data_IF_653440119172
#
_entry.id   IF_653440119172
#
_cell.length_a   1.000
_cell.length_b   1.000
_cell.length_c   1.000
_cell.angle_alpha   90.00
_cell.angle_beta   90.00
_cell.angle_gamma   90.00
#
_symmetry.space_group_name_H-M   'P 1'
#
loop_
_entity.id
_entity.type
_entity.pdbx_description
1 polymer ?
#
# COMPACT_ATOMS: atom_id res chain seq x y z
N UNK A 1 -2.60 6.41 -4.18
CA UNK A 1 -2.43 7.38 -4.59
C UNK A 1 -0.88 8.21 -4.22
N UNK A 2 0.11 8.23 -5.72
CA UNK A 2 1.51 8.84 -4.92
C UNK A 2 1.21 9.95 -5.97
N UNK A 3 1.42 11.10 -5.05
CA UNK A 3 0.86 12.61 -5.02
C UNK A 3 2.19 13.30 -5.76
N UNK A 4 2.44 13.64 -6.94
CA UNK A 4 3.24 14.65 -7.15
C UNK A 4 4.36 15.88 -6.35
N UNK A 5 4.87 15.52 -5.63
CA UNK A 5 5.79 16.81 -5.17
C UNK A 5 6.05 17.86 -5.88
N UNK A 6 5.82 19.41 -4.85
CA UNK A 6 6.16 20.44 -5.34
C UNK A 6 7.53 20.61 -5.69
N UNK A 7 8.24 20.00 -4.95
CA UNK A 7 9.68 19.59 -4.64
C UNK A 7 10.14 18.25 -5.34
N UNK A 8 10.82 17.67 -5.87
CA UNK A 8 11.40 16.84 -6.19
C UNK A 8 11.56 15.80 -4.74
N UNK A 9 10.92 14.80 -4.62
CA UNK A 9 11.18 13.80 -3.76
C UNK A 9 12.76 13.33 -3.37
N UNK A 10 13.36 13.24 -2.11
CA UNK A 10 14.91 12.89 -2.11
C UNK A 10 14.91 11.00 -2.70
N UNK A 11 16.05 10.92 -2.70
CA UNK A 11 16.16 9.49 -3.19
C UNK A 11 15.59 8.51 -1.43
N UNK A 12 16.05 9.11 -0.19
CA UNK A 12 15.84 8.68 0.65
C UNK A 12 14.09 8.40 0.83
N UNK A 13 13.50 9.42 0.59
CA UNK A 13 12.09 9.16 0.65
C UNK A 13 11.56 8.42 -0.63
N UNK A 14 11.98 8.60 -1.45
CA UNK A 14 11.68 7.21 -2.99
C UNK A 14 11.86 6.05 -2.36
N UNK A 15 13.01 5.48 -2.14
CA UNK A 15 13.25 4.44 -1.17
C UNK A 15 12.92 4.33 -0.38
N UNK A 16 12.09 4.94 1.17
CA UNK A 16 11.24 4.75 1.94
C UNK A 16 9.90 3.66 1.35
N UNK A 17 9.32 4.64 0.68
CA UNK A 17 8.19 4.99 -0.02
C UNK A 17 7.95 3.22 -0.96
N UNK A 18 8.87 2.98 -1.65
CA UNK A 18 9.26 1.83 -2.21
C UNK A 18 8.81 0.69 -1.65
N UNK A 19 9.77 0.75 -0.47
CA UNK A 19 10.18 -0.60 0.57
C UNK A 19 8.92 -0.79 1.48
N UNK A 20 8.35 0.63 1.90
CA UNK A 20 6.51 0.58 2.25
C UNK A 20 5.62 -0.35 1.55
N UNK A 21 5.69 -0.01 0.07
CA UNK A 21 4.56 -0.44 -0.97
C UNK A 21 5.21 -2.04 -1.13
N UNK A 22 6.06 -1.85 -1.14
CA UNK A 22 6.55 -3.55 -1.65
C UNK A 22 6.55 -4.25 -0.33
N UNK A 23 6.39 -3.96 0.59
CA UNK A 23 6.03 -4.90 1.97
C UNK A 23 4.49 -5.17 1.52
N UNK A 24 3.79 -4.05 1.48
CA UNK A 24 2.10 -4.04 1.43
C UNK A 24 1.68 -5.19 0.19
N UNK A 25 2.38 -4.45 -0.74
CA UNK A 25 1.86 -5.44 -2.27
C UNK A 25 2.21 -7.20 -1.97
N UNK A 26 3.26 -7.44 -1.31
CA UNK A 26 3.48 -8.76 -1.16
C UNK A 26 3.06 -9.67 -0.02
N UNK A 27 2.35 -8.79 1.12
CA UNK A 27 2.03 -9.79 2.58
C UNK A 27 0.87 -10.46 2.41
N UNK A 28 1.04 -11.47 2.94
CA UNK A 28 0.67 -12.75 2.70
C UNK A 28 0.78 -12.90 1.52
N UNK A 29 1.54 -13.20 0.71
CA UNK A 29 1.99 -14.08 -0.20
C UNK A 29 0.53 -13.03 -1.60
N UNK A 30 0.62 -11.67 -1.12
CA UNK A 30 -0.56 -11.13 -2.00
C UNK A 30 -1.88 -11.55 -1.84
N UNK A 31 -2.69 -12.51 -0.69
CA UNK A 31 -3.45 -12.89 -0.22
C UNK A 31 -4.12 -11.77 0.54
N UNK A 32 -3.95 -10.84 0.72
CA UNK A 32 -4.48 -9.73 1.50
C UNK A 32 -5.33 -8.76 1.11
N UNK A 33 -6.44 -8.53 1.42
CA UNK A 33 -7.70 -7.53 0.87
C UNK A 33 -7.59 -6.62 0.84
N UNK A 34 -6.20 -5.34 1.69
CA UNK A 34 -5.40 -4.42 2.05
C UNK A 34 -4.72 -4.21 1.39
N UNK A 35 -3.71 -5.35 0.60
CA UNK A 35 -2.50 -5.03 -0.10
C UNK A 35 -2.64 -4.07 -1.61
N UNK A 36 -1.34 -3.35 -1.46
CA UNK A 36 -1.47 -2.68 -2.43
C UNK A 36 -1.54 -3.40 -4.23
N UNK A 37 -2.95 -3.07 -4.77
CA UNK A 37 -2.53 -4.09 -5.96
C UNK A 37 -2.35 -2.60 -7.07
N UNK A 38 -3.63 -1.87 -6.81
CA UNK A 38 -3.24 -0.30 -8.11
C UNK A 38 -2.63 0.72 -7.81
N UNK A 39 -1.52 1.37 -8.08
CA UNK A 39 -0.72 2.31 -8.01
C UNK A 39 -1.26 3.47 -9.38
N UNK A 40 -1.52 4.73 -8.24
CA UNK A 40 -2.20 5.75 -8.94
C UNK A 40 -1.52 6.74 -9.28
N UNK A 41 -0.92 6.98 -10.29
CA UNK A 41 0.08 7.95 -10.36
C UNK A 41 0.18 8.88 -11.60
N UNK A 42 0.87 10.35 -11.72
CA UNK A 42 0.36 11.05 -12.78
C UNK A 42 1.56 11.24 -13.45
N UNK A 43 0.96 11.20 -15.00
CA UNK A 43 1.68 10.83 -16.18
C UNK A 43 3.05 11.61 -16.47
N UNK A 44 2.70 13.02 -16.13
CA UNK A 44 2.93 14.07 -16.26
C UNK A 44 4.23 14.30 -14.92
N UNK A 45 4.17 13.35 -14.04
CA UNK A 45 5.20 13.28 -13.29
C UNK A 45 6.64 13.46 -13.32
N UNK A 46 7.49 14.60 -13.05
CA UNK A 46 9.04 14.12 -13.82
C UNK A 46 9.68 12.69 -13.17
N UNK A 47 9.16 12.32 -11.98
CA UNK A 47 9.56 11.39 -11.43
C UNK A 47 9.42 10.05 -11.41
N UNK A 48 8.10 9.96 -12.29
CA UNK A 48 7.28 8.64 -12.31
C UNK A 48 7.91 7.31 -12.65
N UNK A 49 9.06 7.59 -13.43
CA UNK A 49 9.77 6.31 -13.84
C UNK A 49 10.91 5.99 -12.76
N UNK A 50 11.44 6.90 -12.06
CA UNK A 50 12.45 6.78 -10.77
C UNK A 50 11.42 5.97 -9.87
N UNK A 51 10.01 6.85 -9.28
CA UNK A 51 9.27 5.48 -8.48
C UNK A 51 9.08 4.63 -8.88
N UNK A 52 8.57 4.10 -10.00
CA UNK A 52 8.60 2.41 -10.66
C UNK A 52 9.58 1.79 -10.51
N UNK A 53 10.51 2.50 -10.78
CA UNK A 53 11.78 1.61 -10.97
C UNK A 53 12.31 1.12 -9.57
N UNK A 54 12.33 2.13 -8.09
CA UNK A 54 12.68 2.15 -7.07
C UNK A 54 11.58 1.18 -6.32
N UNK A 55 10.35 1.18 -6.98
CA UNK A 55 9.44 0.01 -6.24
C UNK A 55 9.90 -1.55 -6.69
N UNK A 56 10.01 -1.68 -7.93
CA UNK A 56 10.56 -2.92 -8.39
C UNK A 56 11.53 -3.24 -8.30
N UNK A 57 12.49 -2.44 -7.91
CA UNK A 57 13.92 -3.06 -7.08
C UNK A 57 13.94 -3.30 -5.42
N UNK A 58 12.89 -2.31 -4.77
CA UNK A 58 12.54 -3.09 -3.18
C UNK A 58 11.61 -4.45 -3.40
N UNK A 59 10.93 -4.62 -4.89
CA UNK A 59 9.94 -5.58 -4.32
C UNK A 59 11.33 -7.50 -5.11
N UNK A 60 12.19 -6.47 -5.95
CA UNK A 60 13.49 -7.68 -6.23
C UNK A 60 14.21 -7.86 -5.10
N UNK A 61 14.87 -6.63 -4.90
CA UNK A 61 15.89 -7.11 -4.27
C UNK A 61 15.71 -6.70 -3.00
N UNK A 62 15.33 -6.32 -2.23
CA UNK A 62 14.73 -5.57 -0.78
C UNK A 62 13.85 -6.33 0.36
N UNK A 63 13.18 -6.49 -0.43
CA UNK A 63 11.90 -7.32 0.11
C UNK A 63 12.07 -9.56 -0.22
N UNK A 64 12.01 -9.78 0.86
CA UNK A 64 12.03 -11.21 0.84
C UNK A 64 10.94 -11.55 -0.02
N UNK A 65 11.25 -13.10 -0.83
CA UNK A 65 10.03 -13.52 -1.80
C UNK A 65 8.99 -14.15 -0.72
N UNK A 66 7.68 -13.91 -1.53
CA UNK A 66 6.73 -14.39 -0.29
C UNK A 66 5.92 -15.49 -1.57
N UNK A 67 5.43 -16.76 -0.92
CA UNK A 67 5.05 -17.87 -2.15
C UNK A 67 3.14 -17.21 -2.04
N UNK A 68 2.39 -16.70 -3.19
CA UNK A 68 1.25 -17.32 -3.25
C UNK A 68 0.54 -18.66 -3.14
N UNK A 69 -0.30 -18.87 -2.18
CA UNK A 69 -0.61 -19.78 -1.54
C UNK A 69 -2.51 -20.05 -1.46
N UNK A 70 -2.85 -18.88 -1.54
CA UNK A 70 -4.21 -18.77 -1.48
C UNK A 70 -4.89 -19.55 -2.84
N UNK A 71 -6.09 -20.78 -2.34
CA UNK A 71 -6.83 -21.11 -3.74
C UNK A 71 -7.18 -20.19 -5.00
N UNK A 72 -6.61 -20.67 -5.68
CA UNK A 72 -7.01 -19.78 -7.58
C UNK A 72 -6.08 -18.92 -7.77
N UNK A 73 -5.15 -19.09 -7.09
CA UNK A 73 -4.14 -17.84 -7.08
C UNK A 73 -3.29 -17.97 -8.33
N UNK A 74 -3.02 -18.84 -8.56
CA UNK A 74 -2.04 -19.17 -9.97
C UNK A 74 -2.98 -19.15 -11.48
N UNK A 75 -4.18 -19.61 -11.14
CA UNK A 75 -5.27 -19.19 -12.15
C UNK A 75 -5.26 -17.46 -11.96
N UNK A 76 -5.41 -17.11 -11.55
CA UNK A 76 -6.09 -15.54 -11.45
C UNK A 76 -4.36 -14.85 -11.99
N UNK A 77 -2.93 -15.43 -11.32
CA UNK A 77 -1.98 -15.24 -11.35
C UNK A 77 -1.71 -14.80 -13.45
N UNK A 78 -2.18 -15.92 -13.66
CA UNK A 78 -1.49 -16.86 -14.89
C UNK A 78 -2.53 -15.77 -16.04
N UNK A 79 -4.38 -15.29 -15.86
CA UNK A 79 -5.19 -15.09 -16.49
C UNK A 79 -4.89 -13.17 -16.36
N UNK A 80 -3.69 -12.78 -15.57
CA UNK A 80 -3.54 -11.72 -15.77
C UNK A 80 -2.50 -11.37 -16.63
N UNK A 81 -1.01 -12.17 -16.16
CA UNK A 81 0.05 -12.58 -17.66
C UNK A 81 -0.36 -12.54 -18.91
N UNK A 82 -1.87 -13.22 -18.57
CA UNK A 82 -2.36 -13.68 -20.15
C UNK A 82 -3.02 -12.46 -20.99
N UNK A 83 -3.71 -11.58 -19.83
CA UNK A 83 -4.11 -9.92 -20.32
C UNK A 83 -2.84 -8.93 -20.70
N UNK A 84 -1.89 -9.04 -19.92
CA UNK A 84 -0.86 -8.13 -19.91
C UNK A 84 0.64 -9.05 -20.28
N UNK A 85 0.68 -9.46 -21.62
CA UNK A 85 2.46 -10.00 -22.22
C UNK A 85 3.27 -9.37 -21.72
N UNK A 86 3.33 -7.90 -21.96
CA UNK A 86 4.22 -6.88 -21.75
C UNK A 86 4.23 -6.27 -20.55
N UNK A 87 3.38 -6.99 -19.20
CA UNK A 87 4.11 -6.72 -17.60
C UNK A 87 5.49 -7.23 -17.34
N UNK A 88 6.03 -6.99 -16.59
CA UNK A 88 7.34 -7.44 -15.97
C UNK A 88 7.12 -8.67 -14.53
N UNK A 89 7.57 -9.28 -15.46
CA UNK A 89 8.24 -10.44 -14.29
C UNK A 89 8.90 -10.18 -12.60
N UNK A 90 8.88 -10.12 -11.89
CA UNK A 90 9.60 -10.09 -10.92
C UNK A 90 9.57 -10.70 -9.88
N UNK A 91 11.21 -11.11 -9.94
CA UNK A 91 11.19 -12.34 -8.90
C UNK A 91 12.36 -11.84 -7.68
N UNK A 92 11.75 -12.16 -6.67
CA UNK A 92 12.74 -11.72 -5.60
C UNK A 92 13.35 -13.27 -5.46
N UNK A 93 14.39 -13.01 -4.57
CA UNK A 93 15.18 -14.31 -4.00
C UNK A 93 15.98 -15.11 -5.44
N UNK A 94 15.91 -14.15 -6.66
CA UNK A 94 16.03 -14.86 -8.27
C UNK A 94 14.87 -15.93 -7.91
N UNK A 95 13.85 -15.79 -7.92
CA UNK A 95 13.01 -16.96 -8.25
C UNK A 95 12.91 -18.25 -7.20
N UNK A 96 14.13 -18.30 -6.20
CA UNK A 96 13.63 -19.56 -5.23
C UNK A 96 12.55 -20.20 -4.74
N UNK A 97 11.96 -19.11 -4.52
CA UNK A 97 10.43 -19.65 -4.08
C UNK A 97 9.60 -19.77 -4.73
N UNK A 98 8.67 -21.36 -5.18
CA UNK A 98 7.77 -21.63 -5.40
C UNK A 98 6.83 -20.17 -5.85
N UNK A 99 6.06 -20.22 -6.49
CA UNK A 99 4.72 -19.15 -6.79
C UNK A 99 4.91 -17.66 -6.28
N UNK A 100 5.81 -17.54 -6.28
CA UNK A 100 6.22 -15.70 -6.12
C UNK A 100 6.70 -14.74 -6.52
N UNK A 101 6.51 -15.12 -8.07
CA UNK A 101 6.80 -13.87 -8.51
C UNK A 101 5.58 -13.14 -8.80
N UNK A 102 6.48 -11.85 -8.84
CA UNK A 102 5.41 -10.60 -8.92
C UNK A 102 5.02 -9.94 -10.51
N UNK A 103 3.61 -10.12 -10.99
CA UNK A 103 3.54 -9.46 -12.51
C UNK A 103 2.90 -7.72 -11.80
N UNK A 104 4.10 -7.35 -12.69
CA UNK A 104 3.77 -5.52 -12.54
C UNK A 104 3.82 -5.07 -14.32
N UNK A 105 2.24 -4.47 -13.79
CA UNK A 105 2.23 -3.87 -14.77
C UNK A 105 1.99 -2.16 -14.57
N UNK A 106 2.45 -1.93 -15.81
CA UNK A 106 2.59 -0.21 -16.24
C UNK A 106 1.55 0.21 -17.10
N UNK A 107 1.32 1.82 -17.03
CA UNK A 107 0.58 2.52 -17.89
C UNK A 107 -0.83 1.63 -18.34
N UNK A 108 -1.50 0.93 -17.37
CA UNK A 108 -2.75 0.39 -17.79
C UNK A 108 -3.93 1.73 -17.54
N UNK A 109 -5.07 1.06 -18.98
CA UNK A 109 -5.97 1.95 -18.92
C UNK A 109 -7.03 2.44 -17.88
N UNK A 110 -7.44 3.52 -17.66
CA UNK A 110 -8.36 3.32 -16.56
C UNK A 110 -9.46 2.65 -15.94
N UNK A 111 -10.26 2.15 -16.90
CA UNK A 111 -10.92 1.31 -17.27
C UNK A 111 -11.00 0.08 -18.11
N UNK A 112 -10.17 -0.89 -17.24
CA UNK A 112 -9.94 -2.20 -17.99
C UNK A 112 -9.84 -3.16 -17.05
N UNK A 113 -9.15 -4.77 -17.49
CA UNK A 113 -9.06 -5.57 -17.01
C UNK A 113 -8.47 -5.45 -15.43
N UNK A 114 -7.19 -4.61 -15.49
CA UNK A 114 -6.78 -4.70 -13.98
C UNK A 114 -7.71 -3.84 -13.24
N UNK A 115 -8.21 -3.05 -13.37
CA UNK A 115 -8.67 -2.09 -12.47
C UNK A 115 -10.30 -2.31 -11.70
N UNK A 116 -10.84 -3.52 -12.87
CA UNK A 116 -12.18 -4.10 -12.92
C UNK A 116 -12.40 -5.47 -11.86
N UNK A 117 -10.97 -6.37 -11.52
CA UNK A 117 -10.69 -7.14 -11.17
C UNK A 117 -9.62 -7.23 -10.11
N UNK A 118 -10.30 -7.80 -8.61
CA UNK A 118 -9.41 -8.22 -7.60
C UNK A 118 -8.31 -9.30 -8.17
N UNK A 119 -7.25 -8.97 -7.86
CA UNK A 119 -5.81 -10.18 -7.79
C UNK A 119 -5.67 -10.71 -6.67
N UNK A 120 -5.75 -11.67 -6.12
CA UNK A 120 -5.93 -12.13 -4.30
C UNK A 120 -4.62 -12.90 -4.61
N UNK A 121 -3.18 -12.42 -5.02
CA UNK A 121 -2.00 -12.81 -5.54
C UNK A 121 -1.29 -12.06 -5.67
N UNK A 122 -0.08 -12.33 -6.55
CA UNK A 122 1.47 -11.38 -6.40
C UNK A 122 1.29 -10.39 -7.69
N UNK A 123 0.40 -9.79 -8.33
CA UNK A 123 0.25 -8.35 -9.40
C UNK A 123 -0.53 -7.42 -8.80
N UNK A 124 0.67 -6.72 -9.56
CA UNK A 124 0.98 -4.79 -8.70
C UNK A 124 0.07 -4.23 -10.01
N UNK A 125 -0.25 -3.29 -10.99
CA UNK A 125 -0.60 -2.38 -11.95
C UNK A 125 -0.71 -1.14 -11.33
N UNK A 126 -0.34 -0.29 -12.61
CA UNK A 126 -0.29 1.34 -12.40
C UNK A 126 -1.10 1.52 -13.20
N UNK A 127 -2.08 3.13 -12.73
CA UNK A 127 -2.64 3.72 -13.99
C UNK A 127 -2.61 5.30 -13.42
N UNK A 128 -1.41 5.66 -14.94
CA UNK A 128 -0.97 6.90 -14.97
C UNK A 128 -2.23 7.90 -15.50
N UNK A 129 -2.33 8.79 -14.78
CA UNK A 129 -3.59 10.00 -14.83
C UNK A 129 -3.40 11.38 -15.50
N UNK A 130 -3.72 11.45 -16.82
CA UNK A 130 -3.10 12.52 -17.22
C UNK A 130 -3.43 14.09 -17.09
N UNK A 131 -2.75 14.42 -15.89
CA UNK A 131 -2.96 15.68 -15.32
C UNK A 131 -1.72 16.77 -14.79
N UNK A 132 -2.04 18.12 -14.37
CA UNK A 132 -0.49 18.63 -14.45
C UNK A 132 -0.02 17.98 -12.72
N UNK A 133 1.12 17.85 -12.72
CA UNK A 133 1.85 16.99 -11.73
C UNK A 133 2.07 18.34 -10.72
N UNK A 134 1.28 18.30 -9.96
CA UNK A 134 0.95 18.99 -8.68
C UNK A 134 -0.34 18.65 -8.12
N UNK A 135 -0.35 18.76 -6.61
CA UNK A 135 -1.77 18.09 -5.95
C UNK A 135 -3.01 18.29 -6.12
N UNK A 136 -3.00 19.79 -6.66
CA UNK A 136 -4.16 20.63 -6.94
C UNK A 136 -5.04 19.83 -7.94
N UNK A 137 -4.54 19.58 -9.07
CA UNK A 137 -4.47 18.61 -10.34
C UNK A 137 -5.09 17.33 -10.05
N UNK A 138 -3.89 16.93 -9.53
CA UNK A 138 -3.89 15.44 -9.11
C UNK A 138 -4.80 15.27 -8.40
N UNK A 139 -4.83 15.07 -7.04
CA UNK A 139 -5.82 14.46 -5.89
C UNK A 139 -7.34 14.25 -6.31
N UNK A 140 -8.22 15.51 -7.38
CA UNK A 140 -9.90 15.20 -7.56
C UNK A 140 -9.62 14.17 -8.55
N UNK A 141 -8.47 14.35 -9.58
CA UNK A 141 -8.58 13.31 -10.66
C UNK A 141 -8.36 11.80 -10.15
N UNK A 142 -8.02 11.43 -8.57
CA UNK A 142 -7.08 10.17 -8.92
C UNK A 142 -8.20 9.82 -7.58
N UNK A 143 -9.37 10.93 -7.21
CA UNK A 143 -10.28 10.75 -6.27
C UNK A 143 -11.29 9.62 -6.65
N UNK A 144 -11.82 10.91 -8.42
CA UNK A 144 -12.84 10.33 -9.42
C UNK A 144 -12.28 8.98 -9.76
N UNK A 145 -10.85 9.03 -10.16
CA UNK A 145 -10.47 7.76 -10.27
C UNK A 145 -10.93 6.68 -9.72
N UNK A 146 -10.67 6.66 -8.57
CA UNK A 146 -10.80 5.64 -7.31
C UNK A 146 -12.26 5.29 -6.89
N UNK A 147 -13.22 6.34 -6.85
CA UNK A 147 -14.54 5.73 -6.77
C UNK A 147 -15.35 5.82 -7.76
N UNK A 148 -15.10 5.83 -9.11
CA UNK A 148 -15.96 5.41 -10.16
C UNK A 148 -15.15 4.58 -11.08
N UNK A 149 -13.54 3.97 -10.76
CA UNK A 149 -13.44 2.83 -12.19
C UNK A 149 -12.73 1.65 -11.03
N UNK A 150 -11.81 2.11 -9.98
CA UNK A 150 -11.33 1.05 -9.11
C UNK A 150 -12.42 0.33 -9.18
N UNK A 151 -12.24 -1.17 -8.97
CA UNK A 151 -12.97 -2.62 -8.25
C UNK A 151 -12.96 -2.11 -6.73
N UNK A 152 -13.48 -2.60 -5.73
CA UNK A 152 -13.15 -2.62 -4.03
C UNK A 152 -13.34 -1.34 -3.65
N UNK A 153 -13.70 -0.74 -2.18
CA UNK A 153 -13.99 0.42 -1.60
C UNK A 153 -13.41 -0.17 -0.01
N UNK A 154 -12.63 -0.78 0.43
CA UNK A 154 -11.89 -1.22 1.56
C UNK A 154 -10.72 -0.86 2.04
N UNK A 155 -10.00 0.12 1.18
CA UNK A 155 -8.54 0.89 1.42
C UNK A 155 -8.08 1.81 0.38
N UNK A 156 -7.68 3.11 0.99
CA UNK A 156 -6.74 3.80 0.04
C UNK A 156 -6.03 4.51 1.04
N UNK A 157 -4.99 4.45 -0.14
CA UNK A 157 -3.72 5.41 0.53
C UNK A 157 -3.18 6.62 -0.19
N UNK A 158 -3.02 7.81 0.26
CA UNK A 158 -2.19 9.09 0.14
C UNK A 158 -1.34 8.99 0.71
N UNK A 159 0.11 9.14 -0.48
CA UNK A 159 1.26 9.33 -0.38
C UNK A 159 1.95 10.69 -0.91
N UNK A 160 2.19 11.52 -0.04
CA UNK A 160 2.46 13.00 -0.06
C UNK A 160 3.75 13.05 0.19
N UNK A 161 4.51 14.03 0.11
CA UNK A 161 6.01 14.56 1.01
C UNK A 161 5.61 15.25 2.20
N UNK A 162 6.00 15.78 2.85
CA UNK A 162 5.28 16.95 4.04
C UNK A 162 5.58 18.38 3.65
N UNK A 163 6.50 18.74 2.23
CA UNK A 163 6.22 20.42 2.25
C UNK A 163 5.45 20.31 1.04
N UNK A 164 5.30 19.45 0.09
CA UNK A 164 3.43 19.76 -0.59
C UNK A 164 2.44 19.46 0.31
N UNK A 165 2.79 18.46 1.38
CA UNK A 165 1.22 18.45 2.46
C UNK A 165 1.00 19.46 3.17
N UNK A 166 2.14 20.09 3.19
CA UNK A 166 2.09 21.55 4.17
C UNK A 166 1.29 22.83 3.62
N UNK A 167 2.06 22.88 2.28
CA UNK A 167 1.03 23.84 1.16
C UNK A 167 -0.17 23.61 0.74
N UNK A 168 -0.80 22.02 0.39
CA UNK A 168 -2.39 21.56 -0.31
C UNK A 168 -2.81 20.81 0.93
N UNK A 169 -2.78 21.04 2.22
CA UNK A 169 -3.02 20.17 3.07
C UNK A 169 -4.96 20.21 2.56
N UNK A 170 -5.39 21.63 2.53
CA UNK A 170 -6.78 21.75 2.02
C UNK A 170 -7.33 20.49 1.01
N UNK A 171 -6.72 20.38 -0.05
CA UNK A 171 -6.84 19.38 -1.35
C UNK A 171 -6.70 17.64 -0.28
N UNK A 172 -5.52 17.88 0.40
CA UNK A 172 -5.69 16.31 1.17
C UNK A 172 -6.95 16.13 1.97
N UNK A 173 -7.15 17.07 2.82
CA UNK A 173 -8.33 17.00 3.82
C UNK A 173 -9.48 16.48 2.84
N UNK A 174 -9.78 17.44 1.83
CA UNK A 174 -11.34 16.77 0.79
C UNK A 174 -11.17 15.59 0.07
N UNK A 175 -9.86 14.95 -0.31
CA UNK A 175 -9.45 13.96 -0.72
C UNK A 175 -9.83 12.84 -0.10
N UNK A 176 -9.70 13.25 1.62
CA UNK A 176 -10.01 11.87 2.36
C UNK A 176 -11.73 12.17 2.82
N UNK A 177 -11.95 13.46 2.58
CA UNK A 177 -13.95 13.86 2.33
C UNK A 177 -14.30 12.71 1.17
N UNK A 178 -14.02 12.91 0.22
CA UNK A 178 -14.28 12.42 -1.02
C UNK A 178 -14.51 11.42 -1.59
N UNK A 179 -13.40 10.67 -0.81
CA UNK A 179 -13.12 9.13 -1.28
C UNK A 179 -13.92 8.26 -0.35
N UNK A 180 -14.53 7.26 -1.58
CA UNK A 180 -15.55 6.59 -0.86
C UNK A 180 -15.12 5.02 -0.92
N UNK A 181 -14.24 5.23 0.43
CA UNK A 181 -13.28 3.98 1.00
C UNK A 181 -13.26 3.90 2.53
N UNK A 182 -13.46 2.60 3.31
CA UNK A 182 -13.73 2.41 4.69
C UNK A 182 -12.73 2.48 5.02
N UNK A 183 -11.30 2.61 4.78
CA UNK A 183 -10.44 2.80 5.41
C UNK A 183 -9.32 3.71 4.61
N UNK A 184 -8.94 4.56 5.22
CA UNK A 184 -8.52 5.97 4.15
C UNK A 184 -6.81 6.22 5.43
N UNK A 185 -5.49 5.94 4.48
CA UNK A 185 -4.39 6.50 5.35
C UNK A 185 -3.43 7.12 4.10
N UNK A 186 -2.87 8.25 5.16
CA UNK A 186 -2.22 9.25 4.26
C UNK A 186 -1.14 9.10 5.08
N UNK A 187 0.35 8.77 4.44
CA UNK A 187 1.53 9.08 4.55
C UNK A 187 1.82 7.29 4.77
N UNK A 188 0.45 6.03 4.82
CA UNK A 188 1.07 4.99 5.04
C UNK A 188 -0.30 3.74 4.56
N UNK A 189 0.09 3.03 4.74
CA UNK A 189 -0.85 2.25 4.05
C UNK A 189 -2.07 1.69 4.83
N UNK A 190 -2.95 1.70 4.38
CA UNK A 190 -4.66 1.13 4.67
C UNK A 190 -4.25 0.02 5.53
N UNK A 191 -4.04 -1.11 5.41
CA UNK A 191 -4.23 -2.16 6.51
C UNK A 191 -3.81 -1.93 7.63
N UNK A 192 -2.81 -0.58 8.00
CA UNK A 192 -2.78 -0.07 9.67
C UNK A 192 -3.83 -0.03 10.54
N UNK A 193 -5.36 0.37 9.39
CA UNK A 193 -6.53 0.54 10.06
C UNK A 193 -7.22 -0.66 10.62
N UNK A 194 -6.90 -2.34 10.19
CA UNK A 194 -7.18 -3.34 10.40
C UNK A 194 -6.18 -3.42 11.66
N UNK A 195 -4.76 -3.10 12.18
CA UNK A 195 -4.05 -3.48 13.14
C UNK A 195 -4.88 -2.59 14.28
N UNK A 196 -5.67 -1.93 14.44
CA UNK A 196 -6.48 -0.41 15.03
C UNK A 196 -7.18 -1.36 15.52
N UNK A 197 -7.56 -1.49 16.58
CA UNK A 197 -8.91 -2.57 17.39
C UNK A 197 -9.86 -1.06 17.72
N UNK A 198 -9.27 0.45 17.74
CA UNK A 198 -10.12 1.31 18.32
C UNK A 198 -10.77 1.82 16.24
N UNK A 199 -10.58 1.68 15.40
CA UNK A 199 -10.88 1.49 13.92
C UNK A 199 -11.85 0.64 13.64
N UNK A 200 -12.42 1.13 12.46
CA UNK A 200 -13.08 0.18 11.60
C UNK A 200 -12.19 -0.62 10.27
N UNK A 201 -12.14 -1.65 10.16
CA UNK A 201 -12.11 -2.12 8.53
C UNK A 201 -12.99 -3.10 7.67
N UNK A 202 -13.65 -2.33 6.80
CA UNK A 202 -14.55 -2.64 5.98
C UNK A 202 -14.58 -1.91 4.97
N UNK A 203 -15.34 -2.64 4.15
CA UNK A 203 -15.97 -1.45 2.53
C UNK A 203 -16.43 -0.38 2.84
N UNK A 204 -16.67 0.88 2.01
CA UNK A 204 -17.60 1.84 2.03
C UNK A 204 -18.98 1.20 1.49
N UNK A 205 -19.85 1.08 1.72
CA UNK A 205 -21.02 0.13 1.61
C UNK A 205 -22.42 1.03 1.23
N UNK A 206 -22.35 2.45 1.08
CA UNK A 206 -23.12 3.76 1.17
C UNK A 206 -23.44 3.79 -0.51
N UNK A 207 -24.88 2.94 -1.18
CA UNK A 207 -25.05 3.27 -2.42
C UNK A 207 -24.29 2.35 -3.25
N UNK A 208 -23.86 1.61 -3.19
CA UNK A 208 -23.48 0.19 -4.25
C UNK A 208 -24.25 -0.89 -3.83
N UNK A 209 -24.49 -1.89 -5.08
CA UNK A 209 -24.42 -3.35 -5.19
C UNK A 209 -23.12 -4.03 -4.11
N UNK A 210 -23.23 -4.75 -3.72
CA UNK A 210 -21.97 -5.44 -2.41
C UNK A 210 -20.76 -5.72 -3.73
N UNK A 211 -19.48 -4.59 -3.38
CA UNK A 211 -18.46 -4.80 -4.63
C UNK A 211 -17.47 -5.72 -3.52
N UNK A 212 -17.34 -5.36 -1.77
CA UNK A 212 -16.93 -5.95 -0.98
C UNK A 212 -17.16 -6.45 -0.14
N UNK A 213 -16.42 -7.61 0.69
CA UNK A 213 -17.28 -8.33 1.96
C UNK A 213 -17.90 -7.48 2.81
N UNK A 214 -19.35 -8.00 3.63
CA UNK A 214 -19.98 -7.20 4.02
C UNK A 214 -19.27 -7.20 5.27
N UNK A 215 -19.74 -6.19 6.23
CA UNK A 215 -19.38 -5.82 7.99
C UNK A 215 -18.27 -5.27 7.81
N UNK A 216 -18.33 -4.40 9.04
CA UNK A 216 -16.83 -3.99 9.37
C UNK A 216 -16.43 -5.19 10.86
N UNK A 217 -14.64 -4.97 10.63
CA UNK A 217 -13.92 -5.45 11.67
C UNK A 217 -13.36 -4.29 12.88
N UNK A 218 -13.47 -4.50 14.39
CA UNK A 218 -12.71 -4.00 15.07
C UNK A 218 -13.76 -2.49 15.56
N UNK A 219 -13.74 -1.43 15.52
CA UNK A 219 -14.87 -0.85 16.02
C UNK A 219 -14.81 -1.06 17.54
N UNK A 220 -13.61 -1.00 18.31
CA UNK A 220 -13.67 -1.18 20.13
C UNK A 220 -14.80 -0.88 21.02
N UNK A 221 -15.09 0.85 20.87
CA UNK A 221 -16.06 1.84 21.22
C UNK A 221 -16.86 1.87 21.10
N UNK A 222 -17.51 1.18 19.58
CA UNK A 222 -19.20 0.96 19.51
C UNK A 222 -19.83 1.95 18.64
N UNK A 223 -18.82 2.53 18.24
CA UNK A 223 -19.33 4.14 17.80
C UNK A 223 -20.97 3.65 16.37
N UNK A 224 -21.62 4.14 16.47
CA UNK A 224 -22.78 4.06 15.43
C UNK A 224 -21.91 5.21 14.23
N UNK A 225 -23.22 4.84 12.75
CA UNK A 225 -23.33 5.61 11.50
C UNK A 225 -21.24 5.91 11.22
N UNK A 226 -20.53 4.81 11.66
CA UNK A 226 -19.19 5.15 11.12
C UNK A 226 -19.02 5.27 9.71
N UNK A 227 -18.65 6.28 9.15
CA UNK A 227 -18.36 6.47 7.45
C UNK A 227 -17.15 5.85 7.45
N UNK A 228 -15.69 6.38 7.65
CA UNK A 228 -14.73 5.87 7.39
C UNK A 228 -13.84 5.95 8.31
N UNK A 229 -12.39 5.17 8.50
CA UNK A 229 -11.07 5.23 9.38
C UNK A 229 -10.21 6.02 8.78
N UNK A 230 -9.67 7.01 9.46
CA UNK A 230 -8.49 7.79 9.00
C UNK A 230 -7.53 7.25 9.78
N UNK A 231 -5.87 7.38 8.98
CA UNK A 231 -4.77 7.43 9.32
C UNK A 231 -4.34 7.99 8.88
N UNK A 232 -2.74 8.67 9.83
CA UNK A 232 -2.32 9.40 9.14
C UNK A 232 -0.78 9.25 9.71
N UNK A 233 0.26 8.92 9.05
CA UNK A 233 1.54 9.33 9.65
C UNK A 233 2.61 10.42 8.98
N UNK A 234 3.86 10.38 9.41
CA UNK A 234 4.72 11.43 8.68
C UNK A 234 5.35 10.50 7.27
N UNK A 235 5.46 11.36 6.39
CA UNK A 235 6.10 10.43 5.08
C UNK A 235 7.35 9.38 5.22
N UNK A 236 7.74 9.92 5.94
CA UNK A 236 9.28 8.82 6.06
C UNK A 236 9.11 8.54 8.02
N UNK A 237 8.00 7.68 8.23
CA UNK A 237 7.87 7.64 9.72
C UNK A 237 8.30 6.19 10.06
N UNK A 238 9.45 6.07 11.16
CA UNK A 238 10.09 5.27 12.02
C UNK A 238 8.75 3.70 12.76
N UNK A 239 7.33 4.21 12.45
CA UNK A 239 6.75 3.38 12.68
C UNK A 239 6.00 2.64 11.09
N UNK A 240 6.30 3.00 10.31
CA UNK A 240 6.69 1.87 8.83
C UNK A 240 6.87 0.55 8.74
N UNK A 241 6.22 -0.43 8.59
CA UNK A 241 6.29 -1.76 8.11
C UNK A 241 7.44 -1.50 7.06
N UNK A 242 8.64 -2.00 7.30
CA UNK A 242 9.27 -2.03 6.15
C UNK A 242 9.94 -3.77 6.38
N UNK A 243 9.74 -4.53 5.79
CA UNK A 243 10.14 -5.82 5.49
C UNK A 243 11.33 -6.44 4.89
N UNK A 244 12.21 -5.68 5.40
CA UNK A 244 13.89 -6.03 4.95
C UNK A 244 14.48 -6.77 5.38
N UNK A 245 14.11 -7.69 5.69
CA UNK A 245 14.85 -8.55 7.31
C UNK A 245 13.98 -9.50 7.96
N UNK A 246 13.91 -10.83 7.59
CA UNK A 246 12.56 -12.04 8.49
C UNK A 246 12.37 -12.18 9.44
N UNK A 247 14.24 -12.02 10.10
CA UNK A 247 14.10 -12.06 11.83
C UNK A 247 13.80 -11.10 12.35
N UNK A 248 13.97 -10.13 11.88
CA UNK A 248 14.25 -8.13 12.53
C UNK A 248 12.58 -8.05 12.48
N UNK A 249 11.55 -8.34 11.38
CA UNK A 249 10.33 -8.15 11.29
C UNK A 249 9.56 -9.39 12.08
N UNK A 250 9.96 -10.69 12.43
CA UNK A 250 9.09 -11.50 13.45
C UNK A 250 9.57 -11.03 15.08
N UNK A 251 10.79 -10.59 15.43
CA UNK A 251 11.22 -10.44 16.80
C UNK A 251 10.41 -8.68 17.24
N UNK A 252 10.34 -8.04 15.72
CA UNK A 252 9.14 -6.93 16.18
C UNK A 252 7.84 -7.32 16.28
N UNK A 253 7.20 -8.29 15.47
CA UNK A 253 5.93 -8.44 15.74
C UNK A 253 5.95 -9.24 17.22
N UNK A 254 6.95 -9.48 17.32
CA UNK A 254 6.20 -10.67 19.22
C UNK A 254 6.77 -9.23 19.89
N UNK A 255 7.19 -8.70 19.65
CA UNK A 255 7.66 -7.12 20.88
C UNK A 255 6.68 -6.51 20.38
N UNK A 256 6.03 -5.97 19.80
CA UNK A 256 4.57 -5.44 19.25
C UNK A 256 3.55 -5.84 20.09
N UNK A 257 3.01 -7.34 19.96
CA UNK A 257 2.23 -8.06 20.52
C UNK A 257 2.25 -8.65 22.02
N UNK A 258 3.50 -8.32 22.41
CA UNK A 258 4.01 -7.94 24.13
C UNK A 258 3.23 -6.63 24.49
N UNK A 259 3.77 -5.88 23.29
CA UNK A 259 3.73 -4.53 23.99
C UNK A 259 2.17 -4.36 24.07
N UNK A 260 1.37 -4.33 22.93
CA UNK A 260 0.01 -4.29 23.28
C UNK A 260 -0.51 -4.93 24.24
N UNK A 261 -0.20 -6.28 24.57
CA UNK A 261 -0.40 -6.93 25.69
C UNK A 261 -0.35 -6.12 27.23
N UNK A 262 1.01 -5.52 27.47
CA UNK A 262 1.17 -4.68 28.71
C UNK A 262 2.38 -3.80 27.93
N UNK A 263 1.22 -2.66 27.93
CA UNK A 263 2.31 -1.17 27.47
C UNK A 263 3.20 -0.84 28.50
N UNK A 264 4.56 -0.16 27.94
CA UNK A 264 5.67 -0.13 28.60
C UNK A 264 6.65 0.32 27.95
N UNK A 265 7.74 1.57 28.76
CA UNK A 265 8.78 2.25 28.12
C UNK A 265 9.70 1.43 27.58
N UNK A 266 10.07 -0.03 28.33
CA UNK A 266 10.73 -0.83 28.27
C UNK A 266 10.90 -1.76 26.79
N UNK A 267 9.21 -1.81 26.97
CA UNK A 267 9.12 -2.26 25.51
C UNK A 267 8.72 -1.37 24.56
N UNK A 268 9.01 -0.87 24.15
CA UNK A 268 9.03 0.46 23.06
C UNK A 268 10.56 0.45 22.90
N UNK A 269 11.41 0.69 24.04
CA UNK A 269 12.84 1.03 24.24
C UNK A 269 13.48 -0.34 23.23
N UNK A 270 12.85 -1.93 23.47
CA UNK A 270 13.41 -3.14 22.99
C UNK A 270 12.58 -3.05 21.34
N UNK A 271 12.12 -2.72 20.75
CA UNK A 271 11.29 -2.35 19.55
C UNK A 271 12.25 -1.47 18.55
N UNK A 272 12.59 -0.35 19.65
CA UNK A 272 13.75 0.98 19.01
C UNK A 272 14.99 -0.33 18.51
N UNK A 273 15.63 -0.89 19.62
CA UNK A 273 17.14 -1.43 19.82
C UNK A 273 16.58 -2.43 18.65
N UNK A 274 15.62 -3.23 18.59
CA UNK A 274 15.65 -4.22 17.54
C UNK A 274 15.14 -3.49 16.02
N UNK A 275 14.81 -2.49 15.66
CA UNK A 275 14.85 -1.82 14.38
C UNK A 275 16.12 -0.85 13.98
N UNK A 276 16.68 -0.26 14.93
CA UNK A 276 18.26 0.45 14.84
C UNK A 276 19.29 -1.07 14.59
N UNK A 277 19.12 -2.12 15.57
CA UNK A 277 20.36 -3.41 14.76
C UNK A 277 19.85 -3.71 13.66
N UNK A 278 18.73 -3.78 13.11
CA UNK A 278 18.29 -4.35 11.65
C UNK A 278 18.56 -3.56 10.51
N UNK A 279 18.54 -2.39 10.80
CA UNK A 279 19.61 -1.44 9.85
C UNK A 279 20.97 -1.63 9.48
N UNK A 280 21.58 -2.73 10.60
CA UNK A 280 22.93 -3.07 10.15
C UNK A 280 23.21 -4.72 10.22
N UNK A 281 22.05 -5.14 9.85
CA UNK A 281 22.10 -6.87 9.94
C UNK A 281 21.99 -6.80 8.10
N UNK A 282 23.02 -8.21 7.77
CA UNK A 282 22.38 -8.65 6.40
C UNK A 282 20.84 -8.81 6.21
N UNK A 283 20.67 -9.27 4.77
CA UNK A 283 19.64 -9.18 4.53
C UNK A 283 19.86 -10.99 4.86
N UNK A 284 18.38 -11.68 5.11
CA UNK A 284 18.37 -13.26 5.56
C UNK A 284 17.34 -14.06 4.80
N UNK A 285 17.57 -13.57 3.50
CA UNK A 285 16.76 -14.04 2.14
C UNK A 285 17.63 -13.95 0.90
#
# INVERSE_FOLDING_TARGET
MIVPGDRPWTEKEMHHQALHIATFAKLNGGAACGRVQTLVTCRNWSQRREFLDAVQTAIRDETPGVTSYYPGSMEVWAEFNKHYPEAKIIQSEGGALPNSDLLFIEDVEEDCYATQREAFCQVVDEVALDTAPNAEAFLPSAVEFANSKLHGTLGASILIDEDSKKVHGKQVDQAVTDLKYGAIAINTMAPYAWLNPFLTWGGNEQGQEVVSGHGNFGNLLSFENIEKSIIETGFMSPGHMLLTNKEVFYKLSEQSARYYARPSWGGIGAMLMTLVAGKFKAKDF
#
